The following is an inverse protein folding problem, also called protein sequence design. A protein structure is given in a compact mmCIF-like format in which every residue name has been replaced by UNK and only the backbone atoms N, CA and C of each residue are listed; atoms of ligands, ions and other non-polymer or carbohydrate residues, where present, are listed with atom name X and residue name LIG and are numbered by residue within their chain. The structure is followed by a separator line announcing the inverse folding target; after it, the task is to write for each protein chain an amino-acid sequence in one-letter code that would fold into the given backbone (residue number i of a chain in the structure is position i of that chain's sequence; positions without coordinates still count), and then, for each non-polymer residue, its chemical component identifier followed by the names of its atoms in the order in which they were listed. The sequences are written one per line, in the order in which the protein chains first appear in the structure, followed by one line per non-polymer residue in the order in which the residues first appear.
data_IF_043172620669
#
_entry.id   IF_043172620669
#
_cell.length_a   1.000
_cell.length_b   1.000
_cell.length_c   1.000
_cell.angle_alpha   90.00
_cell.angle_beta   90.00
_cell.angle_gamma   90.00
#
_symmetry.space_group_name_H-M   'P 1'
#
loop_
_entity.id
_entity.type
_entity.pdbx_description
1 polymer ?
#
# COMPACT_ATOMS: atom_id res chain seq x y z
N UNK A 1 24.89 52.04 44.88
CA UNK A 1 24.85 51.34 43.54
C UNK A 1 24.05 49.88 43.10
N UNK A 2 23.46 50.27 42.01
CA UNK A 2 22.99 49.44 41.24
C UNK A 2 22.62 48.09 41.81
N UNK A 3 21.38 47.68 41.72
CA UNK A 3 19.91 47.65 40.83
C UNK A 3 18.94 46.64 41.68
N UNK A 4 17.58 47.60 41.71
CA UNK A 4 16.92 47.05 41.97
C UNK A 4 15.81 47.02 40.48
N UNK A 5 15.88 45.56 40.33
CA UNK A 5 14.54 44.83 39.17
C UNK A 5 13.81 43.76 39.83
N UNK A 6 13.32 44.43 40.56
CA UNK A 6 11.81 43.67 39.86
C UNK A 6 11.12 42.49 39.85
N UNK A 7 10.68 41.61 40.37
CA UNK A 7 9.77 40.39 40.72
C UNK A 7 8.40 40.78 39.91
N UNK A 8 8.01 40.97 38.71
CA UNK A 8 7.11 41.65 38.08
C UNK A 8 6.69 40.21 36.63
N UNK A 9 5.78 39.57 37.87
CA UNK A 9 4.88 38.90 37.07
C UNK A 9 4.10 39.35 35.93
N UNK A 10 4.48 39.49 34.67
CA UNK A 10 3.74 39.85 33.59
C UNK A 10 4.15 39.27 32.23
N UNK A 11 3.21 38.18 31.97
CA UNK A 11 2.75 37.98 30.97
C UNK A 11 3.67 37.61 29.74
N UNK A 12 3.46 36.16 29.66
CA UNK A 12 3.57 35.11 28.59
C UNK A 12 2.45 34.27 28.31
N UNK A 13 1.18 35.07 27.25
CA UNK A 13 0.26 34.36 27.22
C UNK A 13 1.10 32.83 25.94
N UNK A 14 0.66 31.69 26.54
CA UNK A 14 1.53 30.56 25.36
C UNK A 14 0.10 30.97 24.57
N UNK A 15 -0.07 31.35 23.18
CA UNK A 15 -0.91 31.10 21.98
C UNK A 15 -0.65 29.34 21.86
N UNK A 16 -1.26 28.90 22.37
CA UNK A 16 -0.96 27.31 21.33
C UNK A 16 -2.34 27.36 20.11
N UNK A 17 -1.70 27.06 19.23
CA UNK A 17 -2.15 27.43 18.16
C UNK A 17 -2.25 25.56 17.67
N UNK A 18 -3.42 25.87 18.29
CA UNK A 18 -4.37 24.02 17.98
C UNK A 18 -4.47 24.34 16.51
N UNK A 19 -3.95 23.13 15.50
CA UNK A 19 -3.67 22.73 14.26
C UNK A 19 -4.56 21.58 14.27
N UNK A 20 -6.08 22.00 14.25
CA UNK A 20 -7.20 21.06 13.82
C UNK A 20 -6.31 20.09 12.40
N UNK A 21 -5.68 19.29 12.57
CA UNK A 21 -5.69 18.29 11.99
C UNK A 21 -6.94 17.61 11.35
N UNK A 22 -7.74 18.15 10.33
CA UNK A 22 -8.59 17.16 9.77
C UNK A 22 -8.22 16.14 9.24
N UNK A 23 -8.64 14.61 10.56
CA UNK A 23 -8.54 13.22 10.03
C UNK A 23 -9.53 13.20 9.25
N UNK A 24 -9.15 13.17 7.72
CA UNK A 24 -10.71 12.64 6.75
C UNK A 24 -10.11 10.96 6.98
N UNK A 25 -11.32 10.54 7.62
CA UNK A 25 -11.70 8.93 7.60
C UNK A 25 -11.87 8.81 6.03
N UNK A 26 -11.06 8.28 5.36
CA UNK A 26 -10.85 7.48 3.96
C UNK A 26 -11.11 6.10 4.58
N UNK A 27 -12.93 5.79 4.28
CA UNK A 27 -13.40 4.88 4.10
C UNK A 27 -12.17 3.75 3.40
N UNK A 28 -11.57 2.87 3.90
CA UNK A 28 -10.67 1.53 3.56
C UNK A 28 -12.04 0.84 2.88
N UNK A 29 -12.02 0.88 1.62
CA UNK A 29 -12.71 -0.24 1.18
C UNK A 29 -11.69 -1.57 1.11
N UNK A 30 -12.50 -2.86 1.66
CA UNK A 30 -11.45 -4.53 1.43
C UNK A 30 -11.04 -4.07 -0.24
N UNK A 31 -10.18 -4.89 -0.05
CA UNK A 31 -8.61 -4.85 -1.09
C UNK A 31 -9.54 -6.49 -2.01
N UNK A 32 -9.40 -5.81 -3.26
CA UNK A 32 -10.23 -6.90 -4.26
C UNK A 32 -9.14 -7.90 -4.63
N UNK A 33 -8.87 -9.17 -5.45
CA UNK A 33 -7.84 -10.30 -5.56
C UNK A 33 -7.34 -9.60 -6.05
N UNK A 34 -7.11 -8.47 -7.33
CA UNK A 34 -6.08 -8.04 -7.72
C UNK A 34 -5.10 -7.14 -6.90
N UNK A 35 -5.96 -6.28 -6.23
CA UNK A 35 -4.87 -5.45 -5.34
C UNK A 35 -4.16 -6.49 -4.27
N UNK A 36 -4.85 -7.26 -3.61
CA UNK A 36 -4.08 -8.68 -2.86
C UNK A 36 -2.95 -9.18 -3.98
N UNK A 37 -3.00 -9.46 -5.13
CA UNK A 37 -2.02 -9.90 -6.01
C UNK A 37 -1.12 -8.97 -6.28
N UNK A 38 -1.38 -7.77 -6.07
CA UNK A 38 -0.53 -6.48 -6.87
C UNK A 38 0.64 -6.30 -5.65
N UNK A 39 -0.11 -6.28 -4.57
CA UNK A 39 0.11 -6.29 -3.22
C UNK A 39 1.98 -7.04 -3.18
N UNK A 40 1.65 -8.51 -3.68
CA UNK A 40 2.38 -9.16 -3.37
C UNK A 40 3.61 -9.68 -4.15
N UNK A 41 3.06 -8.82 -5.28
CA UNK A 41 4.17 -8.47 -6.78
C UNK A 41 4.88 -7.86 -6.06
N UNK A 42 4.84 -6.98 -5.67
CA UNK A 42 5.10 -5.35 -5.22
C UNK A 42 6.47 -5.48 -4.12
N UNK A 43 5.57 -6.67 -2.71
CA UNK A 43 6.33 -7.38 -1.87
C UNK A 43 7.48 -8.08 -2.15
N UNK A 44 7.14 -8.89 -3.51
CA UNK A 44 8.65 -9.71 -4.18
C UNK A 44 9.83 -8.69 -5.26
N UNK A 45 9.45 -7.66 -5.27
CA UNK A 45 9.81 -6.64 -6.19
C UNK A 45 9.64 -6.57 -7.82
N UNK A 46 8.26 -6.86 -7.97
CA UNK A 46 7.86 -7.02 -9.31
C UNK A 46 7.21 -5.47 -9.36
N UNK A 47 7.08 -5.17 -10.61
CA UNK A 47 6.02 -3.70 -10.57
C UNK A 47 4.60 -3.95 -10.89
N UNK A 48 3.86 -4.09 -10.00
CA UNK A 48 2.48 -3.97 -10.95
C UNK A 48 1.70 -2.49 -10.35
N UNK A 49 1.71 -1.69 -10.98
CA UNK A 49 1.47 0.10 -10.83
C UNK A 49 -0.31 -0.07 -10.41
N UNK A 50 -0.81 -0.34 -11.44
CA UNK A 50 -2.59 -0.26 -11.32
C UNK A 50 -2.67 -1.27 -11.64
N UNK A 51 -3.53 -2.14 -10.74
CA UNK A 51 -3.74 -3.59 -11.04
C UNK A 51 -5.31 -3.41 -12.16
N UNK A 52 -5.27 -3.69 -13.52
CA UNK A 52 -6.49 -3.23 -13.92
C UNK A 52 -7.46 -4.71 -13.97
N UNK A 53 -6.79 -5.94 -13.77
CA UNK A 53 -7.52 -7.28 -14.11
C UNK A 53 -7.03 -8.53 -13.44
N UNK A 54 -7.88 -9.52 -12.77
CA UNK A 54 -6.90 -10.36 -12.39
C UNK A 54 -7.90 -11.46 -12.66
N UNK A 55 -7.49 -12.34 -13.34
CA UNK A 55 -8.12 -13.94 -14.07
C UNK A 55 -7.51 -14.93 -14.03
N UNK A 56 -8.40 -15.91 -13.36
CA UNK A 56 -7.90 -17.17 -13.16
C UNK A 56 -7.36 -18.01 -14.38
N UNK A 57 -6.39 -18.37 -14.16
CA UNK A 57 -5.78 -19.67 -15.75
C UNK A 57 -6.33 -21.02 -14.62
N UNK A 58 -7.67 -21.31 -15.52
CA UNK A 58 -8.32 -22.34 -15.35
C UNK A 58 -7.47 -23.70 -15.58
N UNK A 59 -6.63 -23.53 -16.46
CA UNK A 59 -5.63 -24.99 -17.20
C UNK A 59 -4.26 -24.87 -16.47
N UNK A 60 -3.55 -24.25 -15.52
CA UNK A 60 -2.52 -24.23 -14.47
C UNK A 60 -3.11 -24.42 -12.91
N UNK A 61 -4.24 -24.18 -12.92
CA UNK A 61 -5.27 -24.22 -11.18
C UNK A 61 -5.17 -25.29 -10.77
N UNK A 62 -4.75 -26.18 -10.16
CA UNK A 62 -5.10 -27.05 -9.48
C UNK A 62 -5.71 -26.71 -7.76
N UNK A 63 -5.78 -27.90 -7.14
CA UNK A 63 -6.26 -27.77 -5.68
C UNK A 63 -5.85 -27.02 -4.48
N UNK A 64 -4.31 -27.17 -5.02
CA UNK A 64 -3.26 -26.69 -3.75
C UNK A 64 -2.17 -26.08 -5.01
N UNK A 65 -2.85 -25.56 -5.92
CA UNK A 65 -1.96 -24.25 -7.13
C UNK A 65 -3.14 -23.92 -7.68
N UNK A 66 -2.80 -22.55 -7.05
CA UNK A 66 -3.92 -21.45 -7.98
C UNK A 66 -2.85 -20.74 -8.48
N UNK A 67 -3.49 -20.36 -10.04
CA UNK A 67 -2.77 -19.48 -10.89
C UNK A 67 -3.63 -18.32 -11.80
N UNK A 68 -3.20 -17.02 -11.82
CA UNK A 68 -3.65 -16.04 -12.55
C UNK A 68 -2.95 -15.28 -13.03
N UNK A 69 -3.45 -14.89 -14.61
CA UNK A 69 -2.95 -13.84 -15.28
C UNK A 69 -3.53 -12.29 -14.33
N UNK A 70 -2.69 -11.56 -13.83
CA UNK A 70 -2.53 -10.38 -13.36
C UNK A 70 -1.96 -8.98 -14.52
N UNK A 71 -3.29 -8.37 -15.39
CA UNK A 71 -3.04 -6.71 -15.97
C UNK A 71 -2.83 -5.69 -14.91
N UNK A 72 -1.37 -5.27 -15.26
CA UNK A 72 -1.42 -3.68 -14.41
C UNK A 72 -1.43 -3.28 -15.64
N UNK A 73 -1.47 -1.60 -14.97
CA UNK A 73 -1.48 -0.71 -16.50
C UNK A 73 0.46 -0.47 -17.01
N UNK A 74 1.26 -1.08 -16.41
CA UNK A 74 2.52 -1.11 -16.69
C UNK A 74 3.17 -2.92 -17.78
N UNK A 75 2.62 -3.48 -17.00
CA UNK A 75 3.18 -5.08 -17.36
C UNK A 75 1.89 -5.78 -17.32
N UNK A 76 2.07 -7.28 -17.37
CA UNK A 76 1.07 -8.42 -17.36
C UNK A 76 1.93 -9.61 -17.03
N UNK A 77 1.20 -10.25 -15.80
CA UNK A 77 1.97 -11.38 -15.19
C UNK A 77 1.09 -12.48 -15.04
N UNK A 78 1.72 -13.87 -14.79
CA UNK A 78 1.65 -15.07 -14.82
C UNK A 78 2.01 -14.99 -13.34
N UNK A 79 0.88 -15.04 -12.46
CA UNK A 79 1.40 -15.27 -10.97
C UNK A 79 0.86 -16.82 -10.05
N UNK A 80 1.85 -17.71 -10.01
CA UNK A 80 1.40 -18.94 -9.37
C UNK A 80 1.54 -19.05 -8.44
N UNK A 81 0.19 -19.35 -7.37
CA UNK A 81 0.23 -19.70 -5.74
C UNK A 81 0.75 -21.08 -5.54
N UNK A 82 1.71 -21.58 -4.35
CA UNK A 82 1.22 -22.65 -3.31
C UNK A 82 1.43 -22.30 -2.30
N UNK A 83 0.95 -23.06 -1.13
CA UNK A 83 0.88 -22.89 0.12
C UNK A 83 2.40 -22.59 0.65
N UNK A 84 2.57 -22.36 1.69
CA UNK A 84 4.23 -21.94 2.23
C UNK A 84 4.83 -21.65 1.67
N UNK A 85 4.90 -21.41 -0.15
CA UNK A 85 5.97 -20.65 -0.72
C UNK A 85 5.54 -19.10 -1.35
N UNK A 86 6.65 -18.75 -1.73
CA UNK A 86 6.64 -17.16 -2.06
C UNK A 86 5.60 -17.93 -3.50
N UNK A 87 4.78 -16.55 -4.19
CA UNK A 87 4.37 -16.75 -5.31
C UNK A 87 5.40 -16.93 -6.13
N UNK A 88 5.20 -17.75 -7.36
CA UNK A 88 6.24 -17.63 -8.56
C UNK A 88 5.44 -16.89 -9.63
N UNK A 89 5.81 -15.91 -10.03
CA UNK A 89 5.88 -14.92 -11.03
C UNK A 89 6.54 -14.83 -12.81
N UNK A 90 5.73 -14.67 -13.35
CA UNK A 90 6.47 -14.43 -14.50
C UNK A 90 6.06 -13.47 -15.93
N UNK A 91 6.41 -12.43 -16.23
CA UNK A 91 6.27 -11.98 -17.03
C UNK A 91 5.77 -11.88 -18.60
N UNK A 92 4.41 -11.57 -18.81
CA UNK A 92 4.15 -11.99 -20.16
C UNK A 92 4.52 -10.87 -20.84
N UNK A 93 5.41 -11.55 -22.12
CA UNK A 93 5.74 -10.19 -22.88
C UNK A 93 4.15 -10.51 -24.24
N UNK A 94 4.08 -9.21 -24.80
CA UNK A 94 3.17 -9.20 -25.81
C UNK A 94 3.66 -9.58 -26.80
N UNK A 95 3.19 -10.21 -28.00
CA UNK A 95 3.53 -11.04 -29.02
C UNK A 95 4.00 -9.86 -30.24
#
# INVERSE_FOLDING_TARGET
MRRTVMMRFTGLAFAVLVVSGVAGSTARADPTLQDLLAIQLRAQGYACDQPLKAERDDKLSKPDNEAWTLTCSNATYRVSRVPDLAAKVEEIKPE
#
